data_IF_025563235544
#
_entry.id   IF_025563235544
#
_cell.length_a   1.000
_cell.length_b   1.000
_cell.length_c   1.000
_cell.angle_alpha   90.00
_cell.angle_beta   90.00
_cell.angle_gamma   90.00
#
_symmetry.space_group_name_H-M   'P 1'
#
loop_
_entity.id
_entity.type
_entity.pdbx_description
1 polymer ?
#
# COMPACT_ATOMS: atom_id res chain seq x y z
N UNK A 1 21.18 7.93 3.11
CA UNK A 1 20.19 7.79 3.99
C UNK A 1 18.27 7.89 3.22
N UNK A 2 17.88 6.77 2.78
CA UNK A 2 16.76 7.16 2.11
C UNK A 2 15.96 7.85 2.86
N UNK A 3 15.65 9.47 1.74
CA UNK A 3 14.59 10.27 2.36
C UNK A 3 13.28 9.64 3.23
N UNK A 4 12.73 10.20 4.33
CA UNK A 4 11.82 9.69 4.80
C UNK A 4 11.03 10.53 4.24
N UNK A 5 10.02 9.59 3.42
CA UNK A 5 8.95 9.28 2.67
C UNK A 5 7.08 9.25 3.26
N UNK A 6 6.23 10.05 2.89
CA UNK A 6 4.81 10.20 3.94
C UNK A 6 3.85 9.24 2.60
N UNK A 7 3.52 8.05 2.63
CA UNK A 7 2.87 7.15 2.14
C UNK A 7 1.39 7.68 2.31
N UNK A 8 0.85 7.83 1.22
CA UNK A 8 -1.04 7.96 1.14
C UNK A 8 -1.58 7.89 -0.19
N UNK A 9 -2.80 6.77 0.36
CA UNK A 9 -3.04 6.49 -0.53
C UNK A 9 -4.55 7.52 -0.99
N UNK A 10 -4.39 7.40 -2.57
CA UNK A 10 -5.01 8.14 -3.29
C UNK A 10 -6.32 7.45 -4.36
N UNK A 11 -7.37 7.53 -3.95
CA UNK A 11 -8.68 6.82 -3.91
C UNK A 11 -9.12 7.09 -5.18
N UNK A 12 -9.19 5.84 -6.00
CA UNK A 12 -10.18 6.10 -7.11
C UNK A 12 -9.48 7.35 -8.53
N UNK A 13 -8.35 7.33 -8.88
CA UNK A 13 -7.09 8.05 -9.65
C UNK A 13 -7.48 7.79 -11.40
N UNK A 14 -8.16 8.02 -12.12
CA UNK A 14 -8.02 7.71 -13.50
C UNK A 14 -7.56 7.54 -14.25
N UNK A 15 -7.17 5.97 -14.80
CA UNK A 15 -6.15 5.14 -14.95
C UNK A 15 -5.34 6.13 -16.37
N UNK A 16 -5.88 6.87 -16.83
CA UNK A 16 -5.38 7.70 -17.68
C UNK A 16 -4.45 8.70 -17.49
N UNK A 17 -4.16 9.43 -16.28
CA UNK A 17 -3.67 10.22 -15.41
C UNK A 17 -2.16 9.30 -15.44
N UNK A 18 -1.12 10.23 -15.83
CA UNK A 18 0.23 9.52 -16.00
C UNK A 18 1.21 9.55 -15.01
N UNK A 19 0.60 9.66 -13.37
CA UNK A 19 1.14 9.95 -12.21
C UNK A 19 2.57 9.39 -12.11
N UNK A 20 2.89 8.54 -12.40
CA UNK A 20 4.38 8.16 -12.41
C UNK A 20 5.38 8.73 -13.30
N UNK A 21 4.92 10.21 -13.87
CA UNK A 21 6.21 10.98 -14.56
C UNK A 21 6.16 12.11 -13.53
N UNK A 22 7.35 12.71 -13.53
CA UNK A 22 7.47 13.59 -12.57
C UNK A 22 6.68 15.07 -13.17
N UNK A 23 6.92 15.24 -14.52
CA UNK A 23 5.81 16.35 -14.88
C UNK A 23 4.32 16.46 -14.26
N UNK A 24 3.74 15.46 -14.48
CA UNK A 24 2.14 14.95 -14.16
C UNK A 24 2.29 15.06 -12.54
N UNK A 25 3.16 14.79 -11.93
CA UNK A 25 3.07 14.79 -10.25
C UNK A 25 3.44 16.06 -9.82
N UNK A 26 4.23 17.43 -10.87
CA UNK A 26 4.70 18.59 -10.59
C UNK A 26 3.40 19.42 -10.50
N UNK A 27 2.89 18.85 -11.81
CA UNK A 27 1.56 19.55 -12.15
C UNK A 27 0.24 19.13 -11.00
N UNK A 28 0.34 18.19 -10.11
CA UNK A 28 -0.61 17.66 -9.36
C UNK A 28 -0.37 17.79 -8.19
N UNK A 29 1.05 18.54 -7.79
CA UNK A 29 1.11 18.80 -6.33
C UNK A 29 0.77 20.87 -6.66
N UNK A 30 1.31 21.21 -7.54
CA UNK A 30 0.84 23.11 -8.13
C UNK A 30 -0.70 22.86 -7.99
N UNK A 31 -1.77 22.46 -9.11
CA UNK A 31 -2.83 22.00 -8.87
C UNK A 31 -3.62 21.93 -7.36
N UNK A 32 -2.84 21.33 -6.35
CA UNK A 32 -3.13 21.62 -4.87
C UNK A 32 -2.55 22.13 -3.83
N UNK A 33 -2.32 23.01 -4.53
CA UNK A 33 -1.45 24.41 -4.10
C UNK A 33 -0.15 24.19 -2.77
N UNK A 34 0.30 22.65 -3.65
CA UNK A 34 1.39 21.84 -2.28
C UNK A 34 3.23 22.59 -3.83
N UNK A 35 3.66 22.53 -2.91
CA UNK A 35 5.35 23.05 -4.26
C UNK A 35 5.57 22.17 -4.94
N UNK A 36 6.13 22.17 -5.73
CA UNK A 36 6.95 21.14 -7.15
C UNK A 36 7.74 20.51 -5.93
N UNK A 37 7.88 19.02 -6.75
CA UNK A 37 9.04 18.00 -5.81
C UNK A 37 7.96 17.76 -4.49
N UNK A 38 6.91 17.85 -4.29
CA UNK A 38 6.17 17.50 -3.10
C UNK A 38 5.60 16.05 -2.99
N UNK A 39 5.20 15.56 -4.43
CA UNK A 39 5.22 14.36 -4.44
C UNK A 39 6.18 13.50 -4.95
N UNK A 40 7.11 12.89 -4.18
CA UNK A 40 8.87 12.26 -4.49
C UNK A 40 8.09 11.11 -5.39
N UNK A 41 6.99 10.57 -5.21
CA UNK A 41 6.91 9.54 -6.84
C UNK A 41 5.07 9.39 -6.20
N UNK A 42 4.63 8.77 -7.12
CA UNK A 42 3.53 7.98 -7.25
C UNK A 42 3.47 6.65 -8.02
N UNK A 43 2.47 5.43 -7.48
CA UNK A 43 2.40 3.82 -7.77
C UNK A 43 1.33 4.07 -7.83
N UNK A 44 1.18 2.99 -9.00
CA UNK A 44 -0.56 2.18 -8.72
C UNK A 44 -0.31 1.28 -8.01
N UNK A 45 -1.50 1.29 -6.68
CA UNK A 45 -1.77 0.03 -6.04
C UNK A 45 -1.94 -1.48 -6.36
N UNK A 46 -2.44 -1.49 -7.60
CA UNK A 46 -2.98 -2.24 -8.47
C UNK A 46 -2.28 -1.87 -9.81
N UNK A 47 -1.45 -3.02 -9.58
CA UNK A 47 -0.54 -3.21 -11.35
C UNK A 47 -1.83 -3.37 -12.35
N UNK A 48 -1.24 -2.69 -13.79
CA UNK A 48 -1.97 -2.27 -14.87
C UNK A 48 -2.32 -3.62 -15.50
N UNK A 49 -1.42 -4.32 -15.42
CA UNK A 49 -1.80 -6.38 -16.17
C UNK A 49 -2.72 -6.89 -15.15
N UNK A 50 -3.00 -6.47 -14.19
CA UNK A 50 -4.15 -7.32 -13.11
C UNK A 50 -5.68 -6.53 -13.13
N UNK A 51 -5.72 -5.34 -13.92
CA UNK A 51 -7.00 -4.66 -14.34
C UNK A 51 -7.86 -5.13 -15.26
N UNK A 52 -9.30 -4.76 -14.54
CA UNK A 52 -10.57 -5.61 -15.39
C UNK A 52 -10.51 -4.70 -16.71
N UNK A 53 -10.57 -4.86 -18.17
CA UNK A 53 -10.26 -4.02 -19.80
C UNK A 53 -11.45 -2.91 -19.39
N UNK A 54 -11.83 -3.12 -18.36
CA UNK A 54 -13.13 -1.59 -18.08
C UNK A 54 -12.55 -1.06 -17.36
N UNK A 55 -11.85 -1.22 -16.21
CA UNK A 55 -11.99 -0.81 -15.15
C UNK A 55 -10.55 0.64 -15.92
N UNK A 56 -11.99 1.84 -15.31
CA UNK A 56 -11.51 3.57 -15.53
C UNK A 56 -10.72 4.31 -14.53
N UNK A 57 -10.36 3.72 -13.37
CA UNK A 57 -10.34 4.60 -11.79
C UNK A 57 -9.14 3.37 -11.54
N UNK A 58 -8.37 3.23 -10.53
CA UNK A 58 -7.62 2.90 -9.63
C UNK A 58 -7.17 3.29 -8.56
N UNK A 59 -7.03 2.58 -7.81
CA UNK A 59 -6.18 3.64 -6.35
C UNK A 59 -4.42 3.28 -6.66
N UNK A 60 -4.00 4.69 -5.97
CA UNK A 60 -2.74 5.19 -6.39
C UNK A 60 -2.46 5.53 -4.78
N UNK A 61 -0.87 5.15 -5.01
CA UNK A 61 0.19 5.43 -3.46
C UNK A 61 0.99 6.54 -3.99
N UNK A 62 0.68 7.72 -3.24
CA UNK A 62 1.76 9.21 -3.26
C UNK A 62 2.34 9.06 -1.95
N UNK A 63 3.98 9.58 -2.75
CA UNK A 63 5.19 9.24 -1.72
C UNK A 63 5.04 10.86 -1.20
N UNK A 64 4.93 11.43 -0.10
CA UNK A 64 5.10 13.11 0.21
C UNK A 64 6.43 13.06 0.54
N UNK A 65 6.68 14.05 0.22
CA UNK A 65 8.48 14.49 0.86
C UNK A 65 8.19 15.29 2.01
N UNK A 66 7.18 15.56 2.64
CA UNK A 66 7.57 16.16 4.01
C UNK A 66 5.93 15.74 4.68
N UNK A 67 6.20 16.54 5.87
CA UNK A 67 4.12 15.42 6.82
C UNK A 67 2.98 16.42 6.41
N UNK A 68 3.68 17.92 6.27
CA UNK A 68 2.90 18.85 5.83
C UNK A 68 1.88 19.01 4.51
N UNK A 69 2.67 18.42 3.51
CA UNK A 69 1.82 18.35 2.15
C UNK A 69 1.17 16.94 1.72
N UNK A 70 1.92 15.74 2.72
CA UNK A 70 1.05 14.97 3.20
C UNK A 70 -0.57 14.50 3.87
N UNK A 71 0.14 15.39 4.80
CA UNK A 71 -1.59 15.89 5.92
C UNK A 71 -2.54 16.46 5.16
N UNK A 72 -2.00 17.56 4.39
CA UNK A 72 -3.19 18.48 3.56
C UNK A 72 -4.01 17.73 2.33
N UNK A 73 -3.18 16.44 1.70
CA UNK A 73 -3.37 15.32 1.02
C UNK A 73 -4.48 14.51 1.75
N UNK A 74 -4.45 14.52 2.83
CA UNK A 74 -5.52 13.27 3.93
C UNK A 74 -6.43 14.64 4.15
N UNK A 75 -6.07 15.61 4.45
CA UNK A 75 -7.60 16.81 5.18
C UNK A 75 -8.35 16.92 3.74
N UNK A 76 -7.76 17.51 2.78
CA UNK A 76 -8.43 18.36 2.02
C UNK A 76 -8.78 17.61 0.52
N UNK A 77 -8.14 16.09 0.55
CA UNK A 77 -7.81 15.16 -0.79
C UNK A 77 -6.77 15.76 -1.72
N UNK A 78 -6.92 14.87 -3.25
CA UNK A 78 -6.20 15.63 -3.81
C UNK A 78 -6.71 16.11 -5.27
N UNK A 79 -7.00 16.84 -5.67
CA UNK A 79 -7.70 17.35 -7.12
C UNK A 79 -6.61 16.89 -8.35
N UNK A 80 -6.92 15.90 -9.48
CA UNK A 80 -6.93 15.58 -10.16
C UNK A 80 -7.86 15.79 -11.64
N UNK A 81 -7.26 16.55 -12.74
CA UNK A 81 -8.15 16.89 -13.55
C UNK A 81 -9.34 17.99 -13.31
N UNK A 82 -9.07 18.68 -12.17
CA UNK A 82 -10.31 19.11 -11.77
C UNK A 82 -11.28 18.15 -10.87
N UNK A 83 -11.01 17.13 -10.32
CA UNK A 83 -11.56 15.95 -9.54
C UNK A 83 -10.92 15.72 -8.32
N UNK A 84 -11.77 16.58 -7.01
CA UNK A 84 -11.14 16.26 -5.63
C UNK A 84 -11.36 14.30 -5.22
N UNK A 85 -10.41 14.01 -5.05
CA UNK A 85 -10.03 12.90 -5.12
C UNK A 85 -10.13 12.50 -3.25
N UNK A 86 -10.33 11.31 -2.51
CA UNK A 86 -9.79 10.87 -1.36
C UNK A 86 -8.59 10.51 -1.43
N UNK A 87 -8.43 10.75 -0.08
CA UNK A 87 -7.17 10.17 0.25
C UNK A 87 -6.34 10.02 1.98
N UNK A 88 -5.86 8.99 2.00
CA UNK A 88 -5.59 8.41 3.23
C UNK A 88 -4.25 8.19 3.51
N UNK A 89 -3.86 8.11 5.01
CA UNK A 89 -2.63 7.74 5.44
C UNK A 89 -2.58 6.13 4.78
N UNK A 90 -1.04 5.97 4.21
CA UNK A 90 -0.90 4.34 4.40
C UNK A 90 -1.63 3.59 5.38
N UNK A 91 -1.81 2.11 5.66
CA UNK A 91 -2.21 1.37 6.43
C UNK A 91 -0.67 0.60 6.75
N UNK A 92 -0.32 0.79 8.32
CA UNK A 92 0.70 -0.54 8.63
C UNK A 92 0.61 -1.67 8.16
N UNK A 93 1.18 -2.20 7.10
CA UNK A 93 1.53 -3.52 6.28
C UNK A 93 2.68 -4.23 7.38
N UNK A 94 2.63 -5.53 7.19
CA UNK A 94 3.83 -6.41 7.40
C UNK A 94 4.21 -6.94 5.87
N UNK A 95 5.01 -6.53 5.16
CA UNK A 95 5.20 -7.28 4.36
C UNK A 95 6.02 -8.86 4.54
N UNK A 96 5.49 -9.62 3.67
CA UNK A 96 5.66 -10.41 3.38
C UNK A 96 6.68 -11.21 2.07
N UNK A 97 7.65 -12.12 2.14
CA UNK A 97 8.18 -12.13 1.13
C UNK A 97 7.40 -13.11 0.31
N UNK A 98 7.09 -12.92 -0.84
CA UNK A 98 6.00 -13.48 -2.32
C UNK A 98 6.90 -14.72 -2.68
N UNK A 99 7.92 -15.21 -2.00
CA UNK A 99 8.47 -16.51 -2.74
C UNK A 99 8.30 -17.29 -1.71
N UNK A 100 8.36 -17.53 -0.57
CA UNK A 100 8.11 -17.94 0.67
C UNK A 100 6.81 -17.78 1.58
N UNK A 101 6.62 -16.72 1.89
CA UNK A 101 5.84 -16.31 2.50
C UNK A 101 5.93 -15.81 4.47
N UNK A 102 7.36 -15.62 4.27
CA UNK A 102 7.88 -15.39 5.85
C UNK A 102 7.80 -13.79 5.30
N UNK A 103 8.61 -13.32 6.70
CA UNK A 103 8.65 -11.86 7.03
C UNK A 103 9.96 -11.87 7.24
N UNK A 104 10.15 -10.58 7.34
CA UNK A 104 11.29 -9.71 7.49
C UNK A 104 12.67 -9.49 6.28
N UNK A 105 12.62 -10.01 5.00
CA UNK A 105 12.76 -10.56 3.54
C UNK A 105 11.77 -10.05 2.54
N UNK A 106 12.68 -9.53 1.73
CA UNK A 106 12.08 -9.11 0.07
C UNK A 106 12.50 -10.43 -0.47
N UNK A 107 11.43 -10.92 -1.53
CA UNK A 107 11.75 -12.28 -2.24
C UNK A 107 12.98 -11.95 -3.31
N UNK A 108 13.48 -10.68 -3.31
CA UNK A 108 15.10 -10.66 -3.89
C UNK A 108 16.15 -11.26 -3.06
N UNK A 109 16.01 -11.38 -1.59
CA UNK A 109 16.74 -11.62 -0.80
C UNK A 109 16.35 -12.91 0.35
N UNK A 110 15.52 -13.72 -0.94
CA UNK A 110 15.05 -14.95 0.02
C UNK A 110 15.92 -16.10 -0.11
N UNK A 111 16.27 -16.22 0.81
CA UNK A 111 17.10 -18.35 0.36
C UNK A 111 16.80 -19.32 0.89
N UNK A 112 15.54 -19.43 0.58
CA UNK A 112 14.01 -20.30 0.80
C UNK A 112 14.07 -21.20 -0.32
N UNK A 113 14.51 -22.18 -0.82
CA UNK A 113 14.01 -23.33 -1.34
C UNK A 113 12.85 -23.45 -1.69
N UNK A 114 12.37 -23.39 -0.71
CA UNK A 114 10.91 -24.05 -0.60
C UNK A 114 10.03 -22.43 -1.51
N UNK A 115 8.83 -22.51 -2.12
CA UNK A 115 7.79 -21.66 -2.98
C UNK A 115 6.79 -21.99 -1.88
N UNK A 116 6.01 -21.26 -1.06
CA UNK A 116 5.29 -21.56 -0.16
C UNK A 116 4.05 -20.77 -1.23
N UNK A 117 2.97 -21.13 -1.64
CA UNK A 117 1.74 -20.97 -2.95
C UNK A 117 1.26 -19.90 -1.43
N UNK A 118 0.40 -18.80 -1.77
CA UNK A 118 0.01 -17.79 -1.10
C UNK A 118 -1.74 -18.09 -1.11
N UNK A 119 -1.95 -18.83 -1.44
CA UNK A 119 -3.77 -19.23 -1.52
C UNK A 119 -4.21 -21.12 -0.64
N UNK A 120 -2.76 -22.09 -1.18
CA UNK A 120 -2.74 -23.11 -0.95
C UNK A 120 -2.21 -23.59 -0.30
N UNK A 121 -2.09 -25.07 0.44
CA UNK A 121 -0.71 -25.90 0.99
C UNK A 121 0.12 -26.38 -0.01
N UNK A 122 0.11 -26.25 -0.88
CA UNK A 122 1.34 -27.03 -1.73
C UNK A 122 2.53 -25.77 -1.98
N UNK A 123 2.92 -26.28 -2.80
CA UNK A 123 4.59 -25.70 -2.79
C UNK A 123 4.54 -25.22 -4.65
N UNK A 124 4.33 -24.40 -4.73
CA UNK A 124 4.12 -23.63 -6.17
C UNK A 124 4.38 -21.86 -6.07
N UNK A 125 4.48 -21.35 -7.46
CA UNK A 125 4.02 -19.82 -7.45
C UNK A 125 2.48 -19.71 -7.36
N UNK A 126 2.37 -18.45 -6.74
CA UNK A 126 0.68 -18.22 -6.71
C UNK A 126 0.04 -18.13 -8.02
N UNK A 127 0.92 -17.49 -8.84
CA UNK A 127 -0.01 -17.25 -10.31
C UNK A 127 -0.01 -18.74 -10.88
N UNK A 128 0.43 -20.13 -10.69
CA UNK A 128 -0.01 -21.24 -11.02
C UNK A 128 -0.69 -21.86 -10.20
N UNK A 129 -1.52 -21.24 -9.38
CA UNK A 129 -2.41 -21.52 -8.48
C UNK A 129 -3.77 -22.23 -8.75
N UNK A 130 -4.03 -23.45 -9.01
CA UNK A 130 -5.60 -23.65 -9.19
C UNK A 130 -6.59 -23.98 -8.34
N UNK A 131 -5.80 -23.81 -7.25
CA UNK A 131 -6.80 -23.96 -6.09
C UNK A 131 -8.13 -23.09 -5.42
N UNK A 132 -9.55 -24.08 -5.61
CA UNK A 132 -10.75 -23.20 -5.38
C UNK A 132 -10.90 -22.44 -4.05
N UNK A 133 -11.71 -21.56 -4.11
CA UNK A 133 -11.93 -21.13 -2.42
C UNK A 133 -12.25 -21.95 -1.43
N UNK A 134 -12.66 -23.30 -1.62
CA UNK A 134 -12.50 -24.88 -0.51
C UNK A 134 -11.16 -24.84 -0.30
N UNK A 135 -10.01 -24.99 -1.30
CA UNK A 135 -8.63 -25.44 -1.05
C UNK A 135 -7.88 -24.33 -0.27
N UNK A 136 -8.73 -23.32 0.06
CA UNK A 136 -7.68 -22.30 0.66
C UNK A 136 -7.05 -22.55 2.31
N UNK A 137 -5.76 -22.54 1.95
CA UNK A 137 -4.87 -22.52 3.36
C UNK A 137 -4.11 -21.44 3.58
N UNK A 138 -4.37 -21.00 4.95
CA UNK A 138 -2.94 -20.12 4.99
C UNK A 138 -1.34 -20.52 5.58
N UNK A 139 -0.11 -20.74 5.14
CA UNK A 139 0.90 -21.18 6.01
C UNK A 139 1.27 -20.60 6.73
N UNK A 140 0.89 -19.67 7.44
CA UNK A 140 1.23 -18.58 8.53
C UNK A 140 0.68 -18.90 9.98
N UNK A 141 -0.65 -18.85 9.79
CA UNK A 141 -1.34 -19.47 10.74
C UNK A 141 -1.62 -20.53 10.99
N UNK A 142 -1.21 -21.52 9.46
CA UNK A 142 -1.55 -22.94 9.61
C UNK A 142 -3.16 -23.59 9.85
N UNK A 143 -4.30 -22.71 9.31
CA UNK A 143 -5.68 -23.05 9.08
C UNK A 143 -6.28 -23.11 7.41
N UNK A 144 -7.60 -24.02 7.44
CA UNK A 144 -8.11 -23.83 5.74
C UNK A 144 -8.90 -22.76 6.25
N UNK A 145 -9.47 -21.96 4.67
CA UNK A 145 -10.34 -21.35 4.56
C UNK A 145 -10.23 -19.96 4.51
N UNK A 146 -8.82 -19.66 4.10
CA UNK A 146 -8.02 -18.45 3.59
C UNK A 146 -6.55 -18.96 3.68
N UNK A 147 -6.43 -17.87 2.58
CA UNK A 147 -4.79 -17.72 1.89
C UNK A 147 -3.53 -16.75 2.93
N UNK A 148 -2.49 -17.16 2.57
CA UNK A 148 -1.52 -16.45 3.29
C UNK A 148 -1.70 -14.58 3.16
N UNK A 149 -2.09 -13.89 2.10
CA UNK A 149 -2.37 -12.68 1.50
C UNK A 149 -3.42 -12.34 2.52
N UNK A 150 -4.29 -13.29 3.13
CA UNK A 150 -5.76 -12.41 3.59
C UNK A 150 -5.37 -11.64 5.16
N UNK A 151 -5.35 -10.55 5.09
CA UNK A 151 -5.57 -9.27 6.05
C UNK A 151 -6.48 -9.80 7.42
N UNK A 152 -7.57 -10.43 7.28
CA UNK A 152 -8.18 -11.14 8.14
C UNK A 152 -7.56 -12.59 8.86
N UNK A 153 -6.42 -12.53 8.29
CA UNK A 153 -5.90 -13.95 8.87
C UNK A 153 -5.38 -13.29 10.37
N UNK A 154 -5.73 -14.33 11.98
CA UNK A 154 -5.37 -13.70 12.88
C UNK A 154 -3.91 -13.49 13.50
N UNK A 155 -2.88 -14.34 12.84
CA UNK A 155 -1.46 -13.96 12.45
C UNK A 155 -1.40 -12.39 11.73
N UNK A 156 -1.74 -12.07 10.57
CA UNK A 156 -1.14 -11.12 10.46
C UNK A 156 -2.12 -10.07 10.92
N UNK A 157 -3.40 -10.21 11.62
CA UNK A 157 -3.21 -8.99 12.55
C UNK A 157 -2.73 -8.92 13.90
N UNK A 158 -2.64 -9.59 14.47
CA UNK A 158 -1.39 -9.64 15.31
C UNK A 158 -0.06 -9.11 15.13
N UNK A 159 0.13 -9.10 14.17
CA UNK A 159 1.81 -8.98 13.61
C UNK A 159 1.41 -7.45 13.64
N UNK A 160 0.40 -6.95 12.73
CA UNK A 160 -0.04 -5.29 12.63
C UNK A 160 0.00 -4.78 14.03
N UNK A 161 -0.70 -5.29 14.73
CA UNK A 161 -0.87 -4.87 16.19
C UNK A 161 0.66 -4.49 17.45
N UNK A 162 1.16 -5.56 16.82
CA UNK A 162 2.72 -5.78 17.22
C UNK A 162 3.81 -4.57 16.67
N UNK A 163 3.12 -4.36 15.80
CA UNK A 163 4.00 -3.22 14.85
C UNK A 163 3.65 -2.15 15.30
N UNK A 164 2.16 -1.93 15.37
CA UNK A 164 1.60 -0.79 15.22
C UNK A 164 1.59 -0.01 17.30
N UNK A 165 2.01 -0.97 17.58
CA UNK A 165 2.22 -0.97 19.22
C UNK A 165 3.91 -0.23 19.44
N UNK A 166 4.52 -0.92 18.33
CA UNK A 166 5.95 -0.37 18.52
C UNK A 166 6.16 1.20 17.97
N UNK A 167 5.04 1.54 17.13
CA UNK A 167 5.02 3.05 16.43
C UNK A 167 3.86 3.51 16.59
N UNK A 168 3.70 4.31 17.99
CA UNK A 168 2.16 5.03 18.31
C UNK A 168 1.75 5.94 17.20
N UNK A 169 2.34 6.65 16.32
CA UNK A 169 2.05 7.60 15.67
C UNK A 169 1.35 7.09 14.19
N UNK A 170 1.32 5.53 14.00
CA UNK A 170 0.71 4.68 13.29
C UNK A 170 -0.65 4.74 13.92
N UNK A 171 -1.41 5.25 14.95
CA UNK A 171 -2.45 5.18 15.79
C UNK A 171 -3.40 6.50 15.06
N UNK A 172 -2.78 7.63 14.98
CA UNK A 172 -3.21 9.18 14.17
C UNK A 172 -3.52 8.91 12.76
N UNK A 173 -4.54 9.96 12.47
CA UNK A 173 -5.41 9.55 11.02
C UNK A 173 -3.87 10.42 10.18
N UNK A 174 -3.09 12.00 10.97
CA UNK A 174 -2.15 12.22 10.11
C UNK A 174 -0.63 11.57 10.53
N UNK A 175 -0.21 12.56 9.76
CA UNK A 175 1.49 12.43 9.81
C UNK A 175 1.74 13.18 11.23
N UNK A 176 1.96 12.84 12.35
CA UNK A 176 2.73 13.75 13.53
C UNK A 176 3.06 15.14 13.31
N UNK A 177 2.85 16.20 13.26
CA UNK A 177 3.70 17.21 13.53
C UNK A 177 3.99 17.90 14.38
N UNK A 178 4.14 19.30 14.52
CA UNK A 178 3.97 20.51 16.10
C UNK A 178 2.76 20.31 16.30
N UNK A 179 2.55 20.64 14.93
CA UNK A 179 0.29 20.81 15.29
C UNK A 179 -0.50 20.21 15.49
N UNK A 180 -0.75 20.08 17.07
CA UNK A 180 -1.90 19.14 17.47
C UNK A 180 -3.02 18.81 17.26
N UNK A 181 -3.36 19.58 15.72
CA UNK A 181 -4.29 18.99 14.98
C UNK A 181 -4.23 17.28 14.58
N UNK A 182 -2.66 17.40 14.18
CA UNK A 182 -2.37 15.76 14.09
C UNK A 182 -2.24 15.08 14.76
N UNK A 183 -2.64 14.97 15.91
CA UNK A 183 -2.76 14.31 17.55
C UNK A 183 -4.37 13.65 17.14
N UNK A 184 -4.87 13.63 16.49
CA UNK A 184 -6.46 13.38 16.23
C UNK A 184 -6.38 12.07 15.54
#
# INVERSE_FOLDING_TARGET
IRPNVYEVVVEFVPVNVQIETEEERDDIAIANGMKEGSVVAAKWIKPIEQRHSKQVVAHAMFLFADRESANQAIREGVTINGKQLNARKSEVDIAQCVKCRGEGHFAADCRSEQVGCGRCKESHRTSECTAGENDLWCIRCKTAGHGAADRNCPMHRRRVEEKKARDPETRYKYFVTEDSETWV
#
